data_IF_324255417548
#
_entry.id   IF_324255417548
#
_cell.length_a   1.000
_cell.length_b   1.000
_cell.length_c   1.000
_cell.angle_alpha   90.00
_cell.angle_beta   90.00
_cell.angle_gamma   90.00
#
_symmetry.space_group_name_H-M   'P 1'
#
loop_
_entity.id
_entity.type
_entity.pdbx_description
1 polymer ?
#
# COMPACT_ATOMS: atom_id res chain seq x y z
N UNK A 1 6.30 33.45 -21.04
CA UNK A 1 6.48 33.39 -19.63
C UNK A 1 7.09 31.79 -19.27
N UNK A 2 8.01 31.63 -18.63
CA UNK A 2 8.05 30.59 -18.14
C UNK A 2 7.41 29.70 -16.78
N UNK A 3 6.29 29.46 -16.72
CA UNK A 3 5.47 28.44 -15.78
C UNK A 3 6.51 28.55 -14.55
N UNK A 4 6.50 28.86 -13.59
CA UNK A 4 7.45 28.41 -12.47
C UNK A 4 6.92 27.06 -12.31
N UNK A 5 8.03 26.07 -12.04
CA UNK A 5 7.46 24.58 -11.51
C UNK A 5 6.46 24.78 -10.29
N UNK A 6 5.42 23.70 -10.22
CA UNK A 6 5.05 23.68 -9.12
C UNK A 6 6.21 23.01 -8.43
N UNK A 7 6.22 23.76 -6.80
CA UNK A 7 7.13 22.73 -6.28
C UNK A 7 6.96 21.20 -5.76
N UNK A 8 7.46 20.73 -5.55
CA UNK A 8 7.97 19.41 -5.94
C UNK A 8 7.93 18.70 -4.27
N UNK A 9 6.75 18.09 -3.70
CA UNK A 9 7.18 17.52 -2.74
C UNK A 9 8.09 16.13 -2.21
N UNK A 10 9.09 15.92 -1.77
CA UNK A 10 9.80 14.28 -1.66
C UNK A 10 9.24 13.79 -0.34
N UNK A 11 9.16 12.34 -0.28
CA UNK A 11 8.87 11.59 0.97
C UNK A 11 9.68 10.74 1.11
N UNK A 12 9.76 10.31 2.06
CA UNK A 12 10.72 9.35 2.68
C UNK A 12 9.83 8.36 3.89
N UNK A 13 9.87 7.23 3.99
CA UNK A 13 9.49 6.52 5.61
C UNK A 13 10.45 6.02 6.03
N UNK A 14 10.07 5.50 7.14
CA UNK A 14 11.34 4.87 8.20
C UNK A 14 10.13 4.17 9.04
N UNK A 15 10.64 2.95 9.54
CA UNK A 15 9.63 2.16 10.31
C UNK A 15 9.17 2.90 11.63
N UNK A 16 8.73 2.74 12.39
CA UNK A 16 7.71 3.19 14.35
C UNK A 16 9.06 3.42 15.00
N UNK A 17 10.11 3.02 14.49
CA UNK A 17 11.51 4.17 15.45
C UNK A 17 11.95 5.15 14.85
N UNK A 18 11.52 5.60 13.39
CA UNK A 18 12.15 6.83 13.01
C UNK A 18 13.68 6.40 12.02
N UNK A 19 13.88 5.37 12.62
CA UNK A 19 15.59 4.74 11.90
C UNK A 19 15.06 4.90 10.49
N UNK A 20 16.37 5.29 9.85
CA UNK A 20 16.52 4.65 7.91
C UNK A 20 16.88 3.16 8.18
N UNK A 21 16.01 2.24 7.86
CA UNK A 21 16.32 0.58 7.85
C UNK A 21 17.54 0.52 7.31
N UNK A 22 17.80 1.02 5.81
CA UNK A 22 19.72 0.77 5.62
C UNK A 22 20.67 1.62 6.69
N UNK A 23 19.96 2.63 7.03
CA UNK A 23 21.35 3.06 7.72
C UNK A 23 21.29 2.22 9.17
N UNK A 24 20.39 1.78 9.37
CA UNK A 24 20.52 1.11 10.73
C UNK A 24 21.44 -0.42 10.31
N UNK A 25 21.15 -1.22 9.05
CA UNK A 25 21.71 -2.28 8.31
C UNK A 25 23.50 -1.81 8.26
N UNK A 26 23.44 -0.47 7.69
CA UNK A 26 25.35 0.08 7.40
C UNK A 26 25.84 0.73 9.11
N UNK A 27 24.90 0.39 9.68
CA UNK A 27 25.85 0.20 11.58
C UNK A 27 26.32 1.84 11.53
N UNK A 28 25.54 3.46 10.74
CA UNK A 28 25.80 4.27 10.90
C UNK A 28 23.76 4.95 10.92
N UNK A 29 23.28 4.62 12.08
CA UNK A 29 21.70 5.04 12.03
C UNK A 29 21.26 6.43 11.85
N UNK A 30 20.21 6.90 11.08
CA UNK A 30 20.20 8.87 11.05
C UNK A 30 18.52 8.28 11.24
N UNK A 31 18.24 8.83 12.19
CA UNK A 31 17.15 9.07 12.72
C UNK A 31 16.51 10.46 12.27
N UNK A 32 15.30 10.47 11.29
CA UNK A 32 14.58 11.32 10.94
C UNK A 32 14.14 12.33 11.79
N UNK A 33 13.65 11.68 12.61
CA UNK A 33 12.78 12.99 14.23
C UNK A 33 13.52 13.69 14.91
N UNK A 34 15.10 13.35 14.63
CA UNK A 34 15.79 13.96 15.11
C UNK A 34 16.50 15.33 14.60
N UNK A 35 16.11 15.25 13.96
CA UNK A 35 16.44 16.16 12.93
C UNK A 35 15.27 17.12 11.85
N UNK A 36 14.28 17.17 12.11
CA UNK A 36 13.29 18.60 11.86
C UNK A 36 13.19 19.62 11.57
N UNK A 37 13.52 20.28 10.54
CA UNK A 37 14.12 21.63 10.22
C UNK A 37 15.86 21.73 9.74
N UNK A 38 16.32 20.41 10.00
CA UNK A 38 17.63 20.84 9.84
C UNK A 38 18.15 19.92 8.76
N UNK A 39 19.50 20.41 7.82
CA UNK A 39 19.80 19.96 6.79
C UNK A 39 21.04 18.69 6.93
N UNK A 40 20.82 17.47 6.73
CA UNK A 40 21.64 16.57 6.85
C UNK A 40 22.51 15.95 6.00
N UNK A 41 23.80 15.58 6.15
CA UNK A 41 24.82 14.45 5.20
C UNK A 41 24.82 13.44 5.59
N UNK A 42 24.91 12.44 4.11
CA UNK A 42 24.73 11.16 4.28
C UNK A 42 25.99 10.79 5.03
N UNK A 43 25.82 9.66 5.83
CA UNK A 43 27.02 9.34 6.89
C UNK A 43 28.23 8.47 6.41
N UNK A 44 27.78 7.89 5.41
CA UNK A 44 28.51 7.12 4.24
C UNK A 44 28.12 7.82 3.24
N UNK A 45 28.67 8.65 2.30
CA UNK A 45 28.44 8.68 1.18
C UNK A 45 29.28 7.97 0.24
N UNK A 46 29.10 7.58 -0.79
CA UNK A 46 29.74 6.71 -2.14
C UNK A 46 31.20 7.80 -2.29
N UNK A 47 32.14 6.78 -2.51
CA UNK A 47 33.36 6.99 -3.30
C UNK A 47 33.35 7.43 -4.33
N UNK A 48 32.92 6.81 -4.93
CA UNK A 48 32.43 7.51 -6.98
C UNK A 48 30.71 7.73 -6.81
N UNK A 49 30.84 8.95 -6.69
CA UNK A 49 29.18 9.37 -6.71
C UNK A 49 28.84 8.88 -7.77
N UNK A 50 27.17 8.22 -7.72
CA UNK A 50 26.23 7.47 -8.55
C UNK A 50 26.98 6.35 -9.17
N UNK A 51 28.08 5.66 -9.10
CA UNK A 51 28.94 4.37 -9.83
C UNK A 51 28.86 3.58 -8.39
N UNK A 52 29.24 3.98 -6.95
CA UNK A 52 29.03 2.90 -6.06
C UNK A 52 27.76 2.39 -5.25
N UNK A 53 27.45 1.50 -5.28
CA UNK A 53 26.30 1.30 -4.45
C UNK A 53 26.97 0.29 -3.13
N UNK A 54 27.03 1.01 -2.12
CA UNK A 54 26.93 0.52 -0.85
C UNK A 54 25.39 0.08 -0.30
N UNK A 55 25.52 -0.44 1.09
CA UNK A 55 23.83 -0.91 1.57
C UNK A 55 23.50 -0.25 1.76
N UNK A 56 23.98 1.39 2.38
CA UNK A 56 23.27 2.52 2.61
C UNK A 56 24.61 3.99 1.97
N UNK A 57 24.04 4.31 1.10
CA UNK A 57 24.75 4.97 0.05
C UNK A 57 24.24 6.63 -0.39
N UNK A 58 22.95 6.75 -0.06
CA UNK A 58 22.30 7.84 -0.40
C UNK A 58 20.91 7.81 -0.08
N UNK A 59 20.33 9.03 0.37
CA UNK A 59 19.02 9.16 0.96
C UNK A 59 18.23 9.12 -0.70
N UNK A 60 16.86 7.90 -0.60
CA UNK A 60 15.94 7.35 -1.46
C UNK A 60 14.51 8.42 -1.08
N UNK A 61 14.20 9.10 -2.14
CA UNK A 61 13.10 10.17 -1.85
C UNK A 61 11.80 10.01 -2.91
N UNK A 62 10.73 9.66 -2.60
CA UNK A 62 9.94 9.45 -4.29
C UNK A 62 9.14 10.57 -3.94
N UNK A 63 8.47 11.26 -5.19
CA UNK A 63 7.06 12.73 -5.55
C UNK A 63 6.22 11.85 -5.40
N UNK A 64 5.77 10.59 -5.34
CA UNK A 64 5.01 9.85 -5.49
C UNK A 64 4.46 9.29 -3.70
N UNK A 65 3.66 9.64 -3.09
CA UNK A 65 3.57 9.39 -1.80
C UNK A 65 3.20 7.71 -2.10
N UNK A 66 2.09 6.75 -2.83
CA UNK A 66 1.94 5.90 -2.99
C UNK A 66 2.79 4.71 -3.41
N UNK A 67 4.05 5.59 -3.93
CA UNK A 67 5.88 4.51 -3.96
C UNK A 67 6.07 4.53 -2.94
N UNK A 68 6.29 5.07 -1.50
CA UNK A 68 6.88 5.10 -0.63
C UNK A 68 7.37 4.17 0.19
N UNK A 69 6.42 3.04 -0.35
CA UNK A 69 6.23 1.96 0.97
C UNK A 69 6.79 0.81 -0.44
N UNK A 70 7.52 0.72 -1.53
CA UNK A 70 7.79 0.30 -2.75
C UNK A 70 9.36 -0.82 -2.37
N UNK A 71 8.98 -1.69 -1.74
CA UNK A 71 9.68 -3.03 -1.34
C UNK A 71 10.33 -3.30 -2.67
N UNK A 72 11.53 -2.99 -3.03
CA UNK A 72 12.04 -3.66 -3.92
C UNK A 72 13.67 -4.40 -3.35
N UNK A 73 13.15 -5.42 -2.21
CA UNK A 73 13.88 -5.76 -2.13
C UNK A 73 15.15 -5.55 -1.07
N UNK A 74 15.72 -3.85 -1.78
CA UNK A 74 16.77 -3.40 -1.33
C UNK A 74 16.24 -2.35 0.00
N UNK A 75 15.17 -2.15 0.11
CA UNK A 75 14.13 -1.20 1.14
C UNK A 75 13.43 -1.39 1.59
N UNK A 76 13.58 -2.31 2.78
CA UNK A 76 12.18 -3.00 3.32
C UNK A 76 11.49 -1.50 4.05
N UNK A 77 9.99 -1.57 4.16
CA UNK A 77 9.61 -0.76 4.65
C UNK A 77 8.72 -2.16 5.24
N UNK A 78 7.84 -1.39 7.16
CA UNK A 78 7.87 -2.31 7.33
C UNK A 78 6.19 -1.74 7.95
N UNK A 79 5.23 -1.84 7.88
CA UNK A 79 3.88 -0.83 8.67
C UNK A 79 3.87 -1.68 10.20
N UNK A 80 3.64 -0.56 10.88
CA UNK A 80 3.56 0.93 10.86
C UNK A 80 4.37 1.93 10.37
N UNK A 81 4.50 2.38 9.76
CA UNK A 81 5.82 3.66 9.53
C UNK A 81 5.31 5.05 9.61
N UNK A 82 6.32 5.80 9.92
CA UNK A 82 6.42 7.29 9.96
C UNK A 82 7.00 7.87 8.48
N UNK A 83 6.02 8.90 8.30
CA UNK A 83 6.41 9.38 6.47
C UNK A 83 6.45 10.55 7.10
N UNK A 84 7.90 10.82 6.28
CA UNK A 84 8.52 12.62 6.24
C UNK A 84 8.39 13.28 4.79
N UNK A 85 8.12 14.74 5.20
CA UNK A 85 8.41 15.20 3.73
C UNK A 85 9.93 15.88 4.10
N UNK A 86 10.47 15.58 2.82
CA UNK A 86 11.75 15.90 2.60
C UNK A 86 12.04 16.95 1.83
N UNK A 87 13.50 17.74 1.73
CA UNK A 87 13.84 18.32 0.20
C UNK A 87 15.12 17.91 0.02
N UNK A 88 15.71 17.67 -1.08
CA UNK A 88 17.13 17.08 -1.50
C UNK A 88 17.93 18.48 -1.49
N UNK A 89 19.02 18.12 -1.23
CA UNK A 89 19.95 19.69 -0.86
C UNK A 89 21.51 19.64 -2.29
N UNK A 90 21.62 20.06 -2.72
CA UNK A 90 23.01 19.95 -3.55
C UNK A 90 22.61 18.97 -4.99
N UNK A 91 23.31 18.31 -4.83
CA UNK A 91 23.85 16.92 -6.27
C UNK A 91 22.81 16.00 -5.93
N UNK A 92 21.79 15.86 -6.71
CA UNK A 92 20.85 14.68 -7.14
C UNK A 92 21.46 13.91 -8.08
N UNK A 93 20.49 12.56 -8.11
CA UNK A 93 20.76 11.60 -8.75
C UNK A 93 19.52 11.02 -8.96
N UNK A 94 19.81 9.81 -10.07
CA UNK A 94 18.28 9.17 -10.30
C UNK A 94 19.07 7.74 -10.86
N UNK A 95 18.35 6.49 -10.40
CA UNK A 95 18.58 5.42 -11.47
C UNK A 95 17.89 5.37 -12.96
N UNK A 96 17.06 5.48 -13.16
CA UNK A 96 16.47 5.71 -14.26
C UNK A 96 15.13 6.73 -14.19
N UNK A 97 15.55 7.61 -14.96
CA UNK A 97 14.71 8.97 -15.18
C UNK A 97 13.39 8.43 -16.13
N UNK A 98 13.76 7.61 -16.84
CA UNK A 98 12.67 7.32 -18.41
C UNK A 98 11.62 6.00 -17.37
N UNK A 99 11.92 5.25 -16.53
CA UNK A 99 11.30 4.34 -16.04
C UNK A 99 11.21 4.69 -14.13
N UNK A 100 11.77 5.60 -13.68
CA UNK A 100 11.78 5.87 -12.35
C UNK A 100 11.73 7.10 -11.83
N UNK A 101 11.20 7.83 -13.21
CA UNK A 101 10.94 9.60 -12.52
C UNK A 101 10.66 10.05 -10.97
N UNK A 102 9.85 9.32 -10.85
CA UNK A 102 9.35 9.69 -9.33
C UNK A 102 9.85 9.57 -8.27
N UNK A 103 11.22 8.52 -8.26
CA UNK A 103 12.81 8.38 -7.48
C UNK A 103 13.39 9.34 -7.26
N UNK A 104 14.25 9.43 -6.62
CA UNK A 104 15.35 10.56 -6.31
C UNK A 104 16.32 10.00 -5.33
N UNK A 105 17.47 10.24 -5.69
CA UNK A 105 19.15 9.67 -4.88
C UNK A 105 19.69 10.87 -4.45
N UNK A 106 20.29 11.49 -2.94
CA UNK A 106 20.80 12.44 -3.00
C UNK A 106 21.90 12.32 -1.43
N UNK A 107 22.77 12.95 -1.59
CA UNK A 107 23.43 12.84 -0.33
C UNK A 107 23.57 13.99 0.77
N UNK A 108 22.35 14.72 0.71
CA UNK A 108 21.60 15.86 1.58
C UNK A 108 20.99 15.61 1.38
N UNK A 109 19.86 15.83 2.59
CA UNK A 109 18.63 16.48 2.72
C UNK A 109 18.46 17.27 4.08
N UNK A 110 17.32 17.92 3.78
CA UNK A 110 16.96 18.83 4.96
C UNK A 110 15.20 17.65 5.14
N UNK A 111 15.07 17.96 6.45
CA UNK A 111 14.11 17.42 6.76
C UNK A 111 13.21 18.35 7.18
N UNK A 112 11.82 18.75 6.41
CA UNK A 112 11.19 19.66 6.90
C UNK A 112 9.75 19.44 7.89
N UNK A 113 8.93 18.31 8.07
CA UNK A 113 8.30 17.65 8.64
C UNK A 113 7.87 16.33 8.71
N UNK A 114 7.31 15.50 10.17
CA UNK A 114 6.69 14.23 10.15
C UNK A 114 5.09 14.73 9.34
N UNK A 115 4.87 13.73 8.83
CA UNK A 115 3.63 14.01 7.93
C UNK A 115 2.60 13.07 8.46
N UNK A 116 1.25 12.44 7.92
CA UNK A 116 0.60 10.87 8.84
C UNK A 116 0.63 10.20 7.83
N UNK A 117 0.86 9.21 8.81
CA UNK A 117 1.42 7.93 7.56
C UNK A 117 0.31 7.26 6.29
N UNK A 118 -1.02 7.66 6.04
CA UNK A 118 -1.90 7.37 5.40
C UNK A 118 -1.54 7.29 3.97
N UNK A 119 -1.28 8.75 3.85
CA UNK A 119 -1.15 8.66 2.56
C UNK A 119 0.09 8.00 1.63
N UNK A 120 0.56 7.51 2.57
CA UNK A 120 1.33 5.94 1.63
C UNK A 120 0.43 4.84 1.25
N UNK A 121 -0.52 4.84 1.88
CA UNK A 121 -1.68 4.08 1.39
C UNK A 121 -2.21 4.09 0.42
N UNK A 122 -2.21 5.28 -0.17
CA UNK A 122 -3.00 5.83 -1.82
C UNK A 122 -3.59 7.04 -1.64
N UNK A 123 -4.11 7.07 -2.18
CA UNK A 123 -5.14 8.82 -2.18
C UNK A 123 -6.40 8.13 -1.44
N UNK A 124 -7.11 7.07 -1.23
CA UNK A 124 -7.84 6.90 -0.05
C UNK A 124 -7.38 6.09 1.13
N UNK A 125 -6.11 6.78 1.40
CA UNK A 125 -5.57 5.57 2.56
C UNK A 125 -5.58 5.86 3.76
N UNK A 126 -6.86 6.78 4.22
CA UNK A 126 -7.80 7.03 5.32
C UNK A 126 -8.77 6.04 5.09
N UNK A 127 -9.71 5.91 4.63
CA UNK A 127 -10.73 4.76 4.50
C UNK A 127 -10.16 3.23 3.92
N UNK A 128 -9.03 3.00 3.94
CA UNK A 128 -8.08 1.91 3.81
C UNK A 128 -8.07 1.31 5.34
N UNK A 129 -7.08 2.57 6.28
CA UNK A 129 -7.20 2.10 7.40
C UNK A 129 -8.64 2.20 8.15
N UNK A 130 -9.31 2.82 7.81
CA UNK A 130 -10.94 2.50 8.93
C UNK A 130 -11.74 1.34 8.37
N UNK A 131 -11.41 0.79 6.91
CA UNK A 131 -11.91 -0.65 6.70
C UNK A 131 -11.02 -1.59 7.68
N UNK A 132 -9.75 -1.47 7.60
CA UNK A 132 -9.05 -2.48 8.25
C UNK A 132 -9.46 -2.61 9.64
N UNK A 133 -9.48 -1.69 10.37
CA UNK A 133 -9.86 -1.17 12.09
C UNK A 133 -10.69 -1.38 12.25
N UNK A 134 -11.88 -0.83 11.20
CA UNK A 134 -13.22 -0.90 11.88
C UNK A 134 -14.30 -2.20 11.23
N UNK A 135 -14.43 -2.59 9.88
CA UNK A 135 -15.04 -3.35 9.36
C UNK A 135 -14.38 -4.68 8.96
N UNK A 136 -12.90 -5.02 8.64
CA UNK A 136 -12.17 -6.33 8.72
C UNK A 136 -12.24 -7.08 9.67
N UNK A 137 -12.82 -6.61 10.71
CA UNK A 137 -12.32 -7.50 12.26
C UNK A 137 -14.18 -8.48 11.98
N UNK A 138 -14.97 -7.78 12.03
CA UNK A 138 -16.32 -8.64 12.39
C UNK A 138 -16.89 -9.06 10.61
N UNK A 139 -16.32 -8.58 9.82
CA UNK A 139 -16.76 -9.60 8.32
C UNK A 139 -15.66 -10.53 8.51
N UNK A 140 -14.62 -10.85 8.57
CA UNK A 140 -13.74 -11.45 8.68
C UNK A 140 -14.15 -12.72 9.30
N UNK A 141 -14.85 -12.94 10.60
CA UNK A 141 -15.39 -13.86 11.15
C UNK A 141 -16.77 -14.64 10.53
N UNK A 142 -17.35 -13.57 9.55
CA UNK A 142 -18.57 -14.01 8.73
C UNK A 142 -17.99 -14.48 7.98
N UNK A 143 -17.19 -14.02 7.25
CA UNK A 143 -16.97 -14.46 5.44
C UNK A 143 -16.44 -16.34 6.02
N UNK A 144 -15.72 -16.29 6.86
CA UNK A 144 -14.98 -17.58 7.04
C UNK A 144 -16.03 -18.91 7.69
N UNK A 145 -17.30 -18.24 8.76
CA UNK A 145 -18.23 -18.99 8.80
C UNK A 145 -19.33 -19.33 7.83
N UNK A 146 -19.67 -18.32 7.19
CA UNK A 146 -20.07 -18.26 6.04
C UNK A 146 -19.38 -19.35 5.05
N UNK A 147 -18.32 -19.76 4.99
CA UNK A 147 -17.77 -20.57 3.84
C UNK A 147 -17.69 -21.87 4.71
N UNK A 148 -17.79 -22.33 6.13
CA UNK A 148 -17.40 -23.59 6.60
C UNK A 148 -18.64 -24.01 6.85
N UNK A 149 -19.33 -23.49 6.43
CA UNK A 149 -21.57 -23.58 6.83
C UNK A 149 -21.67 -24.42 5.35
N UNK A 150 -21.01 -23.55 4.48
CA UNK A 150 -21.49 -24.26 2.81
C UNK A 150 -19.86 -24.37 1.74
N UNK A 151 -19.22 -24.77 1.93
CA UNK A 151 -18.17 -24.89 0.96
C UNK A 151 -18.53 -24.83 0.03
N UNK A 152 -19.37 -25.90 -0.76
CA UNK A 152 -19.54 -25.93 -2.16
C UNK A 152 -20.23 -24.37 -2.74
N UNK A 153 -21.55 -24.68 -1.71
CA UNK A 153 -22.14 -22.99 -2.63
C UNK A 153 -21.39 -22.34 -2.65
N UNK A 154 -20.16 -21.76 -1.08
CA UNK A 154 -19.43 -20.60 -1.36
C UNK A 154 -18.49 -20.50 -2.61
N UNK A 155 -17.82 -21.65 -2.83
CA UNK A 155 -17.04 -21.89 -3.83
C UNK A 155 -17.62 -21.60 -5.34
N UNK A 156 -19.26 -22.21 -5.49
CA UNK A 156 -19.65 -21.79 -6.76
C UNK A 156 -20.30 -20.40 -7.04
N UNK A 157 -20.98 -19.28 -5.51
CA UNK A 157 -20.98 -18.30 -5.88
C UNK A 157 -19.40 -17.08 -5.56
N UNK A 158 -18.49 -17.28 -5.15
CA UNK A 158 -17.23 -17.08 -5.54
C UNK A 158 -16.63 -16.86 -7.00
N UNK A 159 -17.00 -18.17 -7.56
CA UNK A 159 -16.78 -18.18 -8.75
C UNK A 159 -17.88 -17.85 -9.79
N UNK A 160 -19.19 -17.61 -9.37
CA UNK A 160 -19.94 -17.15 -10.21
C UNK A 160 -19.23 -15.05 -10.15
N UNK A 161 -19.25 -14.25 -8.87
CA UNK A 161 -18.97 -13.29 -8.91
C UNK A 161 -17.50 -13.04 -9.31
N UNK A 162 -16.76 -14.07 -9.69
CA UNK A 162 -15.58 -13.80 -10.34
C UNK A 162 -15.68 -13.23 -11.90
N UNK A 163 -15.81 -14.66 -12.12
CA UNK A 163 -16.08 -14.55 -13.62
C UNK A 163 -17.28 -14.26 -14.46
N UNK A 164 -18.49 -14.34 -13.53
CA UNK A 164 -20.02 -13.40 -14.07
C UNK A 164 -20.41 -12.48 -13.63
N UNK A 165 -20.77 -11.39 -14.49
CA UNK A 165 -20.92 -9.69 -13.94
C UNK A 165 -22.21 -10.02 -14.69
N UNK A 166 -23.29 -8.60 -14.11
CA UNK A 166 -24.61 -8.48 -14.42
C UNK A 166 -24.63 -6.89 -15.07
N UNK A 167 -26.01 -6.35 -15.72
CA UNK A 167 -26.12 -5.20 -16.08
C UNK A 167 -25.41 -4.02 -15.10
N UNK A 168 -25.40 -4.36 -14.07
CA UNK A 168 -25.55 -3.37 -12.65
C UNK A 168 -24.18 -3.39 -11.96
N UNK A 169 -23.68 -4.43 -11.78
CA UNK A 169 -22.70 -5.03 -11.06
C UNK A 169 -21.26 -5.41 -12.27
N UNK A 170 -19.86 -5.34 -11.93
CA UNK A 170 -19.09 -6.25 -12.61
C UNK A 170 -18.97 -7.42 -12.27
N UNK A 171 -17.71 -7.78 -13.22
CA UNK A 171 -17.04 -8.97 -12.22
C UNK A 171 -15.84 -8.99 -12.23
N UNK A 172 -15.41 -9.60 -10.75
CA UNK A 172 -14.48 -9.57 -10.05
C UNK A 172 -13.50 -9.36 -10.18
N UNK A 173 -13.11 -10.00 -10.93
CA UNK A 173 -11.51 -10.45 -12.12
C UNK A 173 -11.28 -9.67 -12.66
N UNK A 174 -12.18 -8.95 -13.40
CA UNK A 174 -12.21 -7.65 -14.45
C UNK A 174 -12.27 -6.43 -13.34
N UNK A 175 -12.45 -6.48 -12.47
CA UNK A 175 -13.12 -5.29 -11.08
C UNK A 175 -11.60 -4.95 -10.77
N UNK A 176 -10.78 -6.32 -10.31
CA UNK A 176 -9.68 -6.31 -9.40
C UNK A 176 -8.56 -5.95 -10.62
N UNK A 177 -8.70 -5.92 -11.53
CA UNK A 177 -7.98 -5.69 -12.84
C UNK A 177 -7.31 -4.33 -13.58
N UNK A 178 -8.57 -4.02 -13.48
CA UNK A 178 -9.03 -2.35 -13.65
C UNK A 178 -8.68 -1.41 -12.24
N UNK A 179 -8.31 -2.17 -10.94
CA UNK A 179 -7.91 -1.26 -9.88
C UNK A 179 -6.51 -1.63 -10.30
N UNK A 180 -5.87 -2.64 -9.91
CA UNK A 180 -4.55 -2.76 -10.31
C UNK A 180 -3.36 -1.64 -11.81
N UNK A 181 -4.53 -1.69 -12.67
CA UNK A 181 -4.22 -0.92 -13.90
C UNK A 181 -4.29 0.84 -13.93
N UNK A 182 -5.55 0.93 -12.48
CA UNK A 182 -5.27 2.17 -11.92
C UNK A 182 -3.85 2.93 -10.94
N UNK A 183 -3.84 1.70 -10.19
CA UNK A 183 -2.90 1.87 -9.44
C UNK A 183 -1.62 1.77 -10.01
N UNK A 184 -1.15 0.78 -10.92
CA UNK A 184 0.09 1.11 -11.87
C UNK A 184 0.33 2.82 -12.80
N UNK A 185 -1.37 2.99 -13.21
CA UNK A 185 -1.02 4.35 -14.08
C UNK A 185 -0.62 5.34 -13.16
N UNK A 186 -1.40 5.01 -11.48
CA UNK A 186 -0.82 6.52 -10.94
C UNK A 186 0.18 6.30 -9.95
N UNK A 187 0.78 5.27 -9.98
CA UNK A 187 2.05 4.92 -9.53
C UNK A 187 1.32 4.90 -7.65
N UNK A 188 0.80 4.13 -7.66
CA UNK A 188 0.44 3.93 -6.10
C UNK A 188 0.36 2.19 -6.00
N UNK A 189 1.10 1.58 -7.04
CA UNK A 189 1.10 0.03 -6.97
C UNK A 189 1.71 -0.34 -5.71
N UNK A 190 2.58 -0.08 -4.82
CA UNK A 190 3.26 -0.46 -3.75
C UNK A 190 2.35 -0.17 -2.52
N UNK A 191 1.02 0.78 -2.64
CA UNK A 191 0.40 1.65 -1.92
C UNK A 191 -0.77 0.32 -1.79
N UNK A 192 -1.09 -0.10 -3.00
CA UNK A 192 -2.06 -1.17 -2.86
C UNK A 192 -1.55 -2.37 -2.47
N UNK A 193 -0.47 -3.03 -3.06
CA UNK A 193 0.15 -4.02 -2.43
C UNK A 193 0.05 -3.82 -0.21
N UNK A 194 0.26 -2.66 -0.20
CA UNK A 194 0.59 -3.28 1.49
C UNK A 194 -0.56 -2.81 1.98
N UNK A 195 -1.81 -2.48 1.31
CA UNK A 195 -3.10 -1.96 1.71
C UNK A 195 -3.45 -3.61 2.03
N UNK A 196 -3.39 -4.06 0.71
CA UNK A 196 -4.09 -5.71 0.87
C UNK A 196 -3.13 -6.49 1.37
N UNK A 197 -2.03 -6.40 2.04
CA UNK A 197 -0.97 -7.08 2.91
C UNK A 197 -1.76 -6.96 4.38
N UNK A 198 -1.74 -5.67 5.00
CA UNK A 198 -2.19 -5.05 5.85
C UNK A 198 -3.85 -5.99 6.34
N UNK A 199 -4.68 -5.59 5.54
CA UNK A 199 -5.63 -6.36 5.63
C UNK A 199 -5.83 -7.60 5.74
N UNK A 200 -4.85 -8.32 4.55
CA UNK A 200 -4.75 -10.01 4.82
C UNK A 200 -4.22 -10.79 6.29
N UNK A 201 -2.99 -9.98 6.51
CA UNK A 201 -2.45 -10.00 7.99
C UNK A 201 -3.38 -9.77 9.07
N UNK A 202 -4.38 -8.85 8.89
CA UNK A 202 -5.53 -8.36 10.00
C UNK A 202 -6.47 -9.97 9.82
N UNK A 203 -6.79 -9.84 8.66
CA UNK A 203 -7.57 -11.63 8.66
C UNK A 203 -6.59 -12.90 9.39
N UNK A 204 -5.71 -12.62 9.15
CA UNK A 204 -4.83 -13.73 9.63
C UNK A 204 -4.41 -13.83 11.16
N UNK A 205 -4.51 -12.57 11.80
CA UNK A 205 -4.39 -12.26 13.23
C UNK A 205 -5.20 -12.98 14.04
N UNK A 206 -6.87 -12.48 13.46
CA UNK A 206 -8.50 -12.51 14.03
C UNK A 206 -8.87 -14.14 13.87
N UNK A 207 -8.16 -14.43 12.53
CA UNK A 207 -8.83 -16.39 12.60
C UNK A 207 -7.67 -16.93 13.16
N UNK A 208 -6.24 -16.61 14.07
CA UNK A 208 -5.33 -17.37 14.35
C UNK A 208 -6.00 -18.56 15.22
N UNK A 209 -6.92 -18.16 16.27
CA UNK A 209 -7.28 -18.57 17.55
C UNK A 209 -8.60 -19.39 17.24
N UNK A 210 -9.41 -19.63 15.93
CA UNK A 210 -10.16 -20.28 15.72
C UNK A 210 -10.05 -21.63 14.86
N UNK A 211 -11.23 -22.13 14.98
CA UNK A 211 -11.30 -23.74 14.49
C UNK A 211 -11.60 -23.41 12.98
N UNK A 212 -11.48 -22.44 12.39
CA UNK A 212 -11.87 -22.47 10.73
C UNK A 212 -11.09 -23.06 9.87
N UNK A 213 -11.42 -23.68 9.08
CA UNK A 213 -10.74 -24.44 7.90
C UNK A 213 -9.79 -23.07 7.15
N UNK A 214 -8.82 -23.77 6.54
CA UNK A 214 -7.12 -22.88 5.44
C UNK A 214 -9.02 -22.20 4.30
N UNK A 215 -9.57 -23.14 3.60
CA UNK A 215 -9.99 -22.28 2.87
C UNK A 215 -10.80 -21.46 3.01
N UNK A 216 -11.60 -21.09 4.15
CA UNK A 216 -12.27 -20.32 4.81
C UNK A 216 -11.89 -18.77 5.34
N UNK A 217 -10.25 -19.47 5.45
CA UNK A 217 -8.92 -18.27 5.60
C UNK A 217 -9.07 -17.50 4.76
N UNK A 218 -8.34 -18.48 3.86
CA UNK A 218 -7.90 -17.62 2.18
C UNK A 218 -9.06 -17.40 1.62
N UNK A 219 -10.21 -17.63 1.62
CA UNK A 219 -11.54 -17.00 1.11
C UNK A 219 -11.92 -15.35 2.14
N UNK A 220 -11.74 -15.54 3.27
CA UNK A 220 -11.72 -14.51 3.99
C UNK A 220 -10.66 -12.96 3.91
N UNK A 221 -9.58 -14.08 3.49
CA UNK A 221 -8.07 -13.23 3.30
C UNK A 221 -8.59 -12.01 1.72
N UNK A 222 -8.75 -13.04 0.65
CA UNK A 222 -9.38 -12.30 -0.32
C UNK A 222 -10.39 -11.41 -0.68
N UNK A 223 -11.52 -11.49 0.01
CA UNK A 223 -12.44 -10.63 0.44
C UNK A 223 -11.94 -9.34 1.41
N UNK A 224 -11.23 -9.62 2.25
CA UNK A 224 -10.43 -8.51 3.04
C UNK A 224 -9.66 -7.40 2.42
N UNK A 225 -8.37 -8.39 1.31
CA UNK A 225 -8.23 -7.15 0.47
C UNK A 225 -8.71 -6.67 -0.66
N UNK A 226 -9.68 -7.62 -1.25
CA UNK A 226 -10.78 -6.56 -2.54
C UNK A 226 -11.62 -5.69 -1.46
N UNK A 227 -11.79 -5.75 -0.28
CA UNK A 227 -12.70 -4.33 0.16
C UNK A 227 -11.65 -3.22 0.70
N UNK A 228 -10.64 -3.67 1.01
CA UNK A 228 -9.54 -2.78 0.65
C UNK A 228 -9.47 -1.86 -0.55
N UNK A 229 -9.00 -2.62 -1.23
CA UNK A 229 -8.90 -2.11 -2.78
C UNK A 229 -9.96 -1.22 -3.19
N UNK A 230 -10.88 -1.49 -2.76
CA UNK A 230 -12.46 -0.72 -3.32
C UNK A 230 -12.31 0.51 -2.44
N UNK A 231 -12.00 0.67 -1.05
CA UNK A 231 -11.89 1.73 -0.70
C UNK A 231 -10.47 2.62 -1.00
N UNK A 232 -9.17 2.22 -1.62
CA UNK A 232 -8.10 3.12 -1.46
C UNK A 232 -8.14 3.81 -3.07
N UNK A 233 -9.43 2.90 -3.89
CA UNK A 233 -10.16 4.04 -5.19
C UNK A 233 -11.51 4.02 -5.19
N UNK A 234 -12.38 4.23 -4.19
CA UNK A 234 -13.30 4.85 -3.90
C UNK A 234 -13.88 6.22 -4.85
N UNK A 235 -13.11 7.24 -4.86
CA UNK A 235 -13.02 8.34 -5.82
C UNK A 235 -12.66 8.22 -7.10
N UNK A 236 -12.09 7.22 -7.30
CA UNK A 236 -11.44 6.94 -8.61
C UNK A 236 -11.87 6.12 -9.47
N UNK A 237 -12.47 4.74 -9.15
CA UNK A 237 -13.44 3.79 -9.81
C UNK A 237 -14.70 4.20 -9.65
N UNK A 238 -15.77 3.70 -11.27
CA UNK A 238 -16.95 3.53 -10.91
C UNK A 238 -17.77 2.80 -10.42
N UNK A 239 -18.43 3.31 -9.73
CA UNK A 239 -19.92 2.02 -8.99
C UNK A 239 -20.15 0.69 -9.36
N UNK A 240 -19.90 0.61 -10.68
CA UNK A 240 -19.95 -0.61 -11.38
C UNK A 240 -18.82 -1.66 -10.64
N UNK A 241 -17.31 -0.99 -10.57
CA UNK A 241 -16.50 -1.48 -10.31
C UNK A 241 -16.32 -1.53 -8.89
N UNK A 242 -16.17 -0.85 -7.99
CA UNK A 242 -16.42 -0.88 -6.93
C UNK A 242 -17.52 -1.91 -5.94
N UNK A 243 -18.77 -1.95 -6.84
CA UNK A 243 -19.84 -2.72 -5.54
C UNK A 243 -19.27 -4.35 -6.13
N UNK A 244 -18.36 -4.80 -7.45
CA UNK A 244 -17.82 -5.77 -7.71
C UNK A 244 -16.77 -6.15 -6.83
N UNK A 245 -15.82 -5.32 -6.76
CA UNK A 245 -14.49 -5.57 -5.16
C UNK A 245 -15.71 -5.47 -4.31
N UNK A 246 -16.03 -4.80 -3.87
CA UNK A 246 -17.08 -4.65 -2.14
C UNK A 246 -17.87 -6.15 -2.37
N UNK A 247 -17.98 -7.10 -3.27
CA UNK A 247 -18.41 -8.33 -3.57
C UNK A 247 -19.97 -7.87 -2.43
N UNK A 248 -20.89 -7.02 -2.94
CA UNK A 248 -22.14 -6.82 -2.60
C UNK A 248 -23.03 -7.81 -2.76
N UNK A 249 -23.17 -8.84 -3.89
CA UNK A 249 -23.76 -10.13 -4.14
C UNK A 249 -23.22 -10.84 -3.82
N UNK A 250 -22.01 -11.22 -3.17
CA UNK A 250 -21.35 -12.27 -3.06
C UNK A 250 -21.84 -12.73 -1.56
N UNK A 251 -21.76 -11.33 -0.68
CA UNK A 251 -21.76 -11.47 0.70
C UNK A 251 -23.49 -11.28 0.66
N UNK A 252 -24.27 -10.93 -0.33
CA UNK A 252 -25.50 -10.89 0.65
C UNK A 252 -26.23 -12.73 0.72
N UNK A 253 -26.86 -12.63 1.95
CA UNK A 253 -27.74 -13.96 2.00
C UNK A 253 -28.27 -14.65 1.27
N UNK A 254 -28.20 -15.63 1.23
CA UNK A 254 -29.24 -16.24 -0.21
C UNK A 254 -30.68 -16.48 -0.09
N UNK A 255 -31.35 -15.32 -1.24
CA UNK A 255 -32.34 -15.55 -1.21
C UNK A 255 -33.58 -16.89 -0.66
N UNK A 256 -33.70 -16.99 0.18
CA UNK A 256 -34.30 -18.69 0.18
C UNK A 256 -35.94 -18.16 -0.84
N UNK A 257 -35.86 -19.15 -2.28
CA UNK A 257 -36.91 -18.63 -2.53
C UNK A 257 -37.51 -19.67 -1.92
N UNK A 258 -38.89 -18.72 -1.66
CA UNK A 258 -40.29 -19.43 -0.56
C UNK A 258 -41.25 -20.07 -1.82
#
# INVERSE_FOLDING_TARGET
>A
MARKPKPVTWYMATPADGIIELSRQARTPVNLADHVGQVIDHPNPCAAKWFDESRFSYFRMVKRVGEVLEDTGIWPSVWPVRLWIVEPVGDVGNWSHQHYSYRLLSHQIRVLEETDPWPALGAGGREVLDVIHEQIPERALRWAADWDADPQGMEERRRNWRLCGTRDIGRGEWAQAVADMTSYSRRESAAQHWAEQLATGTVEQILAATDFSQDAVDYARSRAAELTVAAQHQTRLSPYVLDALRGVRLDAAPTIAA
#
